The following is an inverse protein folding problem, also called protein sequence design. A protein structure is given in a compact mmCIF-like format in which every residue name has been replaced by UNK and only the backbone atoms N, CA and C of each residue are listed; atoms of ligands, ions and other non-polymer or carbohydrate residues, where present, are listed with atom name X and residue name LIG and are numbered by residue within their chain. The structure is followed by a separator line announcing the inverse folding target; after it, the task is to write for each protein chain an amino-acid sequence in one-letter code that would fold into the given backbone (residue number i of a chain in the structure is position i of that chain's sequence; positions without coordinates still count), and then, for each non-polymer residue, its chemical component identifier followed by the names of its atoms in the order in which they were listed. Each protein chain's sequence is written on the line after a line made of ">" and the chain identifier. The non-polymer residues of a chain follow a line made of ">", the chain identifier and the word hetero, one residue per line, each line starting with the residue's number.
data_IF_338719269515
#
_entry.id   IF_338719269515
#
_cell.length_a   1.000
_cell.length_b   1.000
_cell.length_c   1.000
_cell.angle_alpha   90.00
_cell.angle_beta   90.00
_cell.angle_gamma   90.00
#
_symmetry.space_group_name_H-M   'P 1'
#
loop_
_entity.id
_entity.type
_entity.pdbx_description
1 polymer ?
#
# COMPACT_ATOMS: atom_id res chain seq x y z
N UNK A 1 -37.06 -0.09 4.78
CA UNK A 1 -35.67 0.52 4.89
C UNK A 1 -34.36 0.12 4.65
N UNK A 2 -33.40 -0.16 4.21
CA UNK A 2 -32.38 -0.17 3.99
C UNK A 2 -31.74 0.26 6.03
N UNK A 3 -31.01 -0.45 6.23
CA UNK A 3 -29.92 -0.32 7.32
C UNK A 3 -28.42 0.17 7.24
N UNK A 4 -27.87 1.57 7.89
CA UNK A 4 -26.60 1.82 7.67
C UNK A 4 -25.84 1.11 8.33
N UNK A 5 -24.78 0.28 8.07
CA UNK A 5 -24.13 -0.37 8.80
C UNK A 5 -23.28 0.54 10.37
N UNK A 6 -23.32 0.39 11.03
CA UNK A 6 -23.65 0.70 12.64
C UNK A 6 -21.77 1.03 12.82
N UNK A 7 -21.16 0.10 12.35
CA UNK A 7 -19.56 0.66 12.73
C UNK A 7 -18.81 1.94 11.87
N UNK A 8 -19.73 2.11 10.82
CA UNK A 8 -19.51 3.49 10.42
C UNK A 8 -19.21 4.70 11.38
N UNK A 9 -19.88 4.51 12.41
CA UNK A 9 -19.90 5.54 13.94
C UNK A 9 -18.74 5.46 14.46
N UNK A 10 -17.94 4.49 14.02
CA UNK A 10 -16.69 4.13 15.05
C UNK A 10 -15.65 4.81 14.44
N UNK A 11 -15.70 4.75 13.49
CA UNK A 11 -14.56 5.70 12.42
C UNK A 11 -14.67 7.26 12.82
N UNK A 12 -13.58 7.73 12.30
CA UNK A 12 -13.21 9.31 13.21
C UNK A 12 -14.39 10.09 12.68
N UNK A 13 -15.14 11.20 12.44
CA UNK A 13 -16.12 12.08 11.77
C UNK A 13 -15.10 12.44 10.55
N UNK A 14 -13.92 12.89 10.74
CA UNK A 14 -13.81 13.26 9.67
C UNK A 14 -12.36 13.05 8.86
N UNK A 15 -11.79 12.57 7.52
CA UNK A 15 -11.05 11.68 7.29
C UNK A 15 -9.79 13.09 7.37
N UNK A 16 -8.75 12.52 7.54
CA UNK A 16 -7.35 13.74 8.21
C UNK A 16 -6.98 14.75 6.86
N UNK A 17 -7.05 14.02 5.41
CA UNK A 17 -6.74 15.06 4.54
C UNK A 17 -8.07 16.33 4.17
N UNK A 18 -9.17 15.77 4.40
CA UNK A 18 -10.22 17.05 4.17
C UNK A 18 -10.07 17.76 5.68
N UNK A 19 -9.44 17.40 6.27
CA UNK A 19 -9.74 18.73 7.71
C UNK A 19 -8.75 19.30 7.14
N UNK A 20 -7.32 18.69 6.69
CA UNK A 20 -6.21 19.59 6.12
C UNK A 20 -6.27 20.89 4.98
N UNK A 21 -6.96 20.20 4.21
CA UNK A 21 -7.62 21.06 3.27
C UNK A 21 -8.32 21.56 3.57
N UNK A 22 -9.27 21.34 4.17
CA UNK A 22 -10.35 22.67 5.10
C UNK A 22 -9.39 24.00 5.51
N UNK A 23 -8.41 23.32 6.20
CA UNK A 23 -7.75 24.25 7.37
C UNK A 23 -6.94 25.27 6.46
N UNK A 24 -6.22 24.45 5.21
CA UNK A 24 -5.57 25.21 4.37
C UNK A 24 -6.14 26.40 3.25
N UNK A 25 -7.41 26.14 2.84
CA UNK A 25 -8.37 26.89 1.93
C UNK A 25 -8.95 28.07 3.10
N UNK A 26 -8.83 28.00 4.54
CA UNK A 26 -9.65 28.57 5.46
C UNK A 26 -8.02 30.16 5.94
N UNK A 27 -6.93 28.93 5.72
CA UNK A 27 -5.85 29.92 5.91
C UNK A 27 -5.42 30.97 4.70
N UNK A 28 -6.05 30.14 3.69
CA UNK A 28 -5.39 30.86 2.36
C UNK A 28 -6.15 32.00 1.97
N UNK A 29 -7.32 32.14 2.53
CA UNK A 29 -8.72 32.88 2.04
C UNK A 29 -8.47 34.14 3.03
N UNK A 30 -8.01 33.98 4.75
CA UNK A 30 -7.60 34.54 5.72
C UNK A 30 -6.19 35.28 5.43
N UNK A 31 -4.89 34.63 4.90
CA UNK A 31 -3.96 35.43 4.47
C UNK A 31 -3.34 35.68 2.96
N UNK A 32 -4.24 36.52 1.81
CA UNK A 32 -3.90 36.50 0.66
C UNK A 32 -2.36 36.41 0.14
N UNK A 33 -2.31 37.70 1.37
CA UNK A 33 -0.67 38.16 1.03
C UNK A 33 0.67 36.77 2.00
N UNK A 34 0.24 35.85 2.08
CA UNK A 34 1.17 34.88 2.69
C UNK A 34 1.46 33.45 1.73
N UNK A 35 3.02 33.19 1.87
CA UNK A 35 2.77 31.71 1.14
C UNK A 35 2.65 31.18 1.87
N UNK A 36 2.12 29.94 1.40
CA UNK A 36 1.70 28.61 2.40
C UNK A 36 2.83 27.71 1.60
N UNK A 37 3.75 27.31 2.70
CA UNK A 37 4.87 26.16 2.29
C UNK A 37 3.95 24.69 2.91
N UNK A 38 3.15 23.86 2.02
CA UNK A 38 2.67 22.65 2.20
C UNK A 38 3.50 21.74 2.18
N UNK A 39 3.86 21.01 3.75
CA UNK A 39 4.53 20.08 4.21
C UNK A 39 4.05 18.49 4.66
N UNK A 40 2.41 18.56 4.24
CA UNK A 40 1.75 17.49 4.73
C UNK A 40 1.43 16.28 4.28
N UNK A 41 1.39 16.00 2.94
CA UNK A 41 0.82 15.27 1.92
C UNK A 41 2.55 14.83 1.05
N UNK A 42 2.47 13.94 1.09
CA UNK A 42 3.61 13.30 0.42
C UNK A 42 2.97 12.91 -1.09
N UNK A 43 3.21 13.60 -1.96
CA UNK A 43 3.30 13.37 -3.52
C UNK A 43 4.33 13.72 -4.30
N UNK A 44 3.86 12.70 -5.32
CA UNK A 44 4.90 13.12 -6.58
C UNK A 44 4.85 14.39 -7.18
N UNK A 45 5.97 15.47 -6.78
CA UNK A 45 6.42 16.40 -7.47
C UNK A 45 6.71 17.03 -8.61
N UNK A 46 7.75 15.77 -9.42
CA UNK A 46 7.99 15.78 -10.97
C UNK A 46 7.66 15.19 -12.02
N UNK A 47 7.17 16.03 -13.45
CA UNK A 47 6.32 15.53 -13.99
C UNK A 47 6.52 13.95 -14.73
N UNK A 48 5.77 13.36 -15.23
CA UNK A 48 5.79 11.86 -15.52
C UNK A 48 7.13 12.19 -16.53
N UNK A 49 7.91 10.75 -16.63
CA UNK A 49 8.98 10.69 -17.44
C UNK A 49 8.21 11.31 -19.02
N UNK A 50 9.30 11.36 -19.84
CA UNK A 50 8.97 11.31 -21.32
C UNK A 50 8.68 10.04 -22.38
N UNK A 51 9.36 9.09 -21.54
CA UNK A 51 9.10 7.51 -22.14
C UNK A 51 7.72 6.73 -21.59
N UNK A 52 7.04 7.39 -19.95
CA UNK A 52 5.95 7.31 -20.07
C UNK A 52 5.33 7.91 -20.69
N UNK A 53 4.80 9.44 -21.20
CA UNK A 53 4.00 9.86 -22.09
C UNK A 53 4.01 9.79 -23.00
N UNK A 54 4.98 9.08 -23.40
CA UNK A 54 5.19 8.36 -25.07
C UNK A 54 4.02 7.57 -25.01
N UNK A 55 4.54 6.71 -23.80
CA UNK A 55 4.02 5.11 -23.63
C UNK A 55 2.52 5.08 -23.78
N UNK A 56 2.09 6.06 -22.94
CA UNK A 56 0.79 6.36 -22.65
C UNK A 56 -0.05 6.85 -23.53
N UNK A 57 0.89 7.94 -24.87
CA UNK A 57 0.09 8.60 -26.38
C UNK A 57 -0.09 7.58 -27.09
N UNK A 58 0.73 6.53 -27.26
CA UNK A 58 0.26 5.31 -27.98
C UNK A 58 -0.67 4.90 -27.91
N UNK A 59 -0.33 4.61 -26.68
CA UNK A 59 -1.91 3.30 -25.81
C UNK A 59 -3.21 4.32 -26.16
N UNK A 60 -3.26 5.42 -25.50
CA UNK A 60 -4.32 5.99 -26.15
C UNK A 60 -4.98 6.43 -27.67
N UNK A 61 -3.75 6.15 -28.56
CA UNK A 61 -3.60 6.21 -30.07
C UNK A 61 -4.25 4.84 -31.02
N UNK A 62 -4.22 3.76 -30.14
CA UNK A 62 -4.10 2.24 -30.17
C UNK A 62 -6.05 2.30 -30.08
N UNK A 63 -5.99 2.90 -29.27
CA UNK A 63 -7.67 2.68 -28.49
C UNK A 63 -8.93 3.32 -30.11
N UNK A 64 -8.04 4.15 -30.71
CA UNK A 64 -8.57 5.21 -31.50
C UNK A 64 -8.62 4.26 -33.00
N UNK A 65 -8.44 3.07 -33.09
CA UNK A 65 -8.02 2.64 -34.20
C UNK A 65 -8.82 0.68 -33.98
N UNK A 66 -9.37 0.16 -34.47
CA UNK A 66 -10.53 -0.90 -35.27
C UNK A 66 -9.46 -2.22 -34.43
N UNK A 67 -8.61 -1.94 -35.36
CA UNK A 67 -7.26 -3.45 -35.62
C UNK A 67 -6.69 -3.06 -33.91
N UNK A 68 -6.73 -2.25 -33.05
CA UNK A 68 -5.72 -2.09 -31.70
C UNK A 68 -6.98 -1.67 -30.67
N UNK A 69 -7.48 -1.55 -31.12
CA UNK A 69 -8.73 -1.12 -30.25
C UNK A 69 -8.78 -2.55 -29.10
N UNK A 70 -8.70 -2.57 -28.04
CA UNK A 70 -9.40 -3.41 -26.60
C UNK A 70 -10.22 -3.00 -25.52
N UNK A 71 -11.32 -3.79 -25.87
CA UNK A 71 -12.16 -4.04 -24.99
C UNK A 71 -11.59 -4.55 -23.33
N UNK A 72 -12.88 -4.87 -22.58
CA UNK A 72 -12.19 -5.71 -21.37
C UNK A 72 -10.77 -6.57 -21.36
N UNK A 73 -10.20 -6.21 -20.77
CA UNK A 73 -8.99 -7.42 -20.86
C UNK A 73 -9.21 -8.30 -19.52
N UNK A 74 -8.13 -9.14 -19.50
CA UNK A 74 -8.09 -10.54 -18.37
C UNK A 74 -8.64 -9.91 -16.81
N UNK A 75 -9.01 -10.29 -16.41
CA UNK A 75 -9.52 -10.33 -15.18
C UNK A 75 -8.60 -9.78 -13.98
N UNK A 76 -7.47 -10.49 -14.29
CA UNK A 76 -6.19 -10.53 -13.38
C UNK A 76 -4.84 -9.24 -14.15
N UNK A 77 -5.42 -8.74 -15.26
CA UNK A 77 -4.37 -8.14 -16.17
C UNK A 77 -4.05 -8.54 -17.58
N UNK A 78 -3.69 -7.75 -18.40
CA UNK A 78 -3.02 -8.43 -19.54
C UNK A 78 -1.56 -8.99 -19.04
N UNK A 79 -1.39 -10.04 -19.81
CA UNK A 79 -0.10 -10.99 -19.52
C UNK A 79 1.12 -9.88 -20.13
N UNK A 80 1.26 -9.31 -21.34
CA UNK A 80 2.25 -8.24 -21.16
C UNK A 80 2.48 -7.67 -20.05
N UNK A 81 1.68 -7.05 -19.27
CA UNK A 81 2.05 -6.42 -18.12
C UNK A 81 2.47 -7.06 -16.93
N UNK A 82 1.96 -8.24 -16.78
CA UNK A 82 2.31 -9.56 -15.79
C UNK A 82 3.83 -9.73 -15.72
N UNK A 83 4.10 -10.03 -17.28
CA UNK A 83 5.81 -10.46 -17.37
C UNK A 83 6.30 -9.22 -17.15
N UNK A 84 6.21 -7.64 -17.25
CA UNK A 84 7.01 -7.04 -16.62
C UNK A 84 6.91 -6.57 -15.41
N UNK A 85 6.45 -7.07 -14.59
CA UNK A 85 5.99 -7.10 -13.92
C UNK A 85 7.32 -8.19 -13.03
N UNK A 86 6.94 -9.26 -13.67
CA UNK A 86 7.81 -10.50 -13.22
C UNK A 86 9.19 -10.01 -13.24
N UNK A 87 9.57 -9.41 -14.46
CA UNK A 87 10.97 -8.81 -14.89
C UNK A 87 11.19 -8.26 -14.07
N UNK A 88 10.63 -7.24 -13.42
CA UNK A 88 10.88 -6.06 -12.81
C UNK A 88 11.14 -6.55 -11.20
N UNK A 89 10.34 -7.73 -10.57
CA UNK A 89 10.63 -8.58 -9.42
C UNK A 89 12.09 -8.89 -9.24
N UNK A 90 12.31 -9.85 -10.59
CA UNK A 90 13.48 -10.60 -10.90
C UNK A 90 14.53 -9.28 -10.09
N UNK A 91 14.74 -8.48 -11.14
CA UNK A 91 15.94 -7.76 -11.06
C UNK A 91 16.27 -7.34 -9.62
N UNK A 92 15.21 -7.61 -8.82
CA UNK A 92 15.60 -7.33 -7.01
C UNK A 92 15.83 -8.54 -6.54
N UNK A 93 15.99 -9.78 -7.21
CA UNK A 93 15.87 -11.24 -6.90
C UNK A 93 14.85 -11.80 -6.41
N UNK A 94 13.82 -11.43 -6.97
CA UNK A 94 12.81 -12.42 -6.64
C UNK A 94 11.83 -12.99 -7.83
N UNK A 95 11.29 -14.21 -7.91
CA UNK A 95 11.34 -14.91 -8.87
C UNK A 95 9.31 -15.01 -8.57
N UNK A 96 8.56 -14.58 -9.96
CA UNK A 96 6.80 -14.63 -9.64
C UNK A 96 7.09 -15.27 -11.00
N UNK A 97 5.60 -16.44 -11.14
CA UNK A 97 4.51 -16.92 -11.87
C UNK A 97 3.86 -15.51 -12.42
N UNK A 98 3.48 -15.37 -13.42
CA UNK A 98 2.62 -14.67 -13.57
C UNK A 98 1.37 -14.86 -13.19
N UNK A 99 0.95 -15.83 -12.63
CA UNK A 99 -0.31 -16.22 -12.35
C UNK A 99 -0.28 -15.77 -11.00
N UNK A 100 0.56 -15.39 -10.34
CA UNK A 100 0.84 -14.61 -8.90
C UNK A 100 0.66 -13.75 -9.11
N UNK A 101 0.05 -12.74 -10.24
CA UNK A 101 0.34 -11.01 -10.24
C UNK A 101 -0.92 -10.84 -10.96
N UNK A 102 -1.74 -10.29 -9.47
CA UNK A 102 -3.19 -9.01 -10.13
C UNK A 102 -2.72 -7.81 -10.07
N UNK A 103 -3.57 -7.11 -11.37
CA UNK A 103 -3.22 -6.05 -11.61
C UNK A 103 -4.74 -5.69 -11.19
N UNK A 104 -5.00 -4.46 -10.12
CA UNK A 104 -5.76 -3.44 -10.06
C UNK A 104 -5.87 -2.05 -10.21
N UNK A 105 -6.59 -1.28 -9.90
CA UNK A 105 -6.79 -0.11 -9.40
C UNK A 105 -5.64 0.89 -8.24
N UNK A 106 -4.91 -0.07 -8.08
CA UNK A 106 -4.01 0.64 -6.86
C UNK A 106 -4.42 0.10 -5.32
N UNK A 107 -2.98 -0.06 -4.90
CA UNK A 107 -2.52 -0.59 -3.24
C UNK A 107 -3.63 -0.42 -2.52
N UNK A 108 -4.41 1.53 -2.22
CA UNK A 108 -5.40 1.88 -1.32
C UNK A 108 -6.68 0.49 -2.00
N UNK A 109 -7.02 0.22 -2.95
CA UNK A 109 -8.63 -0.37 -3.37
C UNK A 109 -7.97 -1.46 -2.82
N UNK A 110 -6.82 -1.94 -3.52
CA UNK A 110 -6.50 -3.79 -2.68
C UNK A 110 -6.56 -3.65 -1.25
N UNK A 111 -6.04 -2.80 -0.38
CA UNK A 111 -5.94 -2.90 1.07
C UNK A 111 -7.45 -3.14 1.59
N UNK A 112 -8.21 -1.95 0.82
CA UNK A 112 -9.55 -2.14 1.11
C UNK A 112 -10.30 -3.46 0.93
N UNK A 113 -9.96 -4.08 0.10
CA UNK A 113 -10.97 -5.00 -1.37
C UNK A 113 -10.34 -6.51 -0.47
N UNK A 114 -9.16 -6.45 -0.50
CA UNK A 114 -8.95 -7.70 0.31
C UNK A 114 -8.98 -8.33 1.71
N UNK A 115 -9.39 -7.29 2.28
CA UNK A 115 -10.64 -7.47 3.44
C UNK A 115 -12.04 -8.57 3.68
N UNK A 116 -12.62 -8.49 2.32
CA UNK A 116 -13.34 -9.46 2.24
C UNK A 116 -12.77 -11.09 2.10
N UNK A 117 -11.85 -11.15 1.59
CA UNK A 117 -11.30 -12.46 1.67
C UNK A 117 -11.47 -13.35 2.97
N UNK A 118 -11.32 -12.66 4.50
CA UNK A 118 -11.08 -12.91 5.45
C UNK A 118 -12.58 -12.89 6.31
N UNK A 119 -12.65 -13.83 7.20
CA UNK A 119 -13.69 -13.77 8.14
C UNK A 119 -13.43 -12.69 8.97
N UNK A 120 -14.70 -11.66 9.83
CA UNK A 120 -14.82 -10.96 10.72
C UNK A 120 -14.51 -11.31 11.97
N UNK A 121 -14.22 -12.30 12.30
CA UNK A 121 -13.19 -13.00 14.04
C UNK A 121 -12.08 -12.93 13.63
N UNK A 122 -11.33 -12.42 12.39
CA UNK A 122 -10.19 -12.76 12.66
C UNK A 122 -9.32 -11.36 13.47
N UNK A 123 -8.18 -11.39 14.33
CA UNK A 123 -7.86 -10.58 15.02
C UNK A 123 -6.68 -9.87 13.82
N UNK A 124 -6.19 -8.23 13.90
CA UNK A 124 -5.78 -7.46 13.23
C UNK A 124 -4.40 -6.71 14.06
N UNK A 125 -3.48 -6.84 13.53
CA UNK A 125 -2.02 -6.30 14.22
C UNK A 125 -1.87 -5.34 13.03
N UNK A 126 -1.76 -4.18 13.62
CA UNK A 126 -1.04 -2.82 12.79
C UNK A 126 -0.01 -1.98 13.60
N UNK A 127 1.16 -1.42 12.87
CA UNK A 127 2.12 -0.78 13.54
C UNK A 127 0.92 0.44 13.93
N UNK A 128 1.54 1.61 14.91
CA UNK A 128 1.31 2.70 15.04
C UNK A 128 2.30 3.63 15.18
N UNK A 129 2.32 4.91 14.33
CA UNK A 129 1.35 5.26 13.35
C UNK A 129 1.89 4.66 12.10
N UNK A 130 0.69 4.27 11.61
CA UNK A 130 0.49 4.14 10.24
C UNK A 130 -0.52 4.49 9.66
N UNK A 131 -0.24 3.90 7.56
CA UNK A 131 -1.81 4.57 6.81
C UNK A 131 -2.98 4.24 7.05
N UNK A 132 -4.38 4.95 7.45
CA UNK A 132 -5.05 5.26 8.15
C UNK A 132 -6.33 3.78 7.42
N UNK A 133 -6.07 3.49 6.14
CA UNK A 133 -6.54 2.53 5.61
C UNK A 133 -7.37 1.31 6.22
N UNK A 134 -5.72 0.89 6.42
CA UNK A 134 -5.36 -0.78 7.43
C UNK A 134 -6.25 -0.53 8.47
N UNK A 135 -6.37 0.45 9.30
CA UNK A 135 -7.11 0.68 10.45
C UNK A 135 -9.22 0.79 10.30
N UNK A 136 -9.50 1.43 9.45
CA UNK A 136 -10.77 2.27 8.73
C UNK A 136 -11.79 1.12 8.44
N UNK A 137 -11.10 0.38 7.43
CA UNK A 137 -11.75 -1.21 6.56
C UNK A 137 -12.00 -2.41 7.18
N UNK A 138 -11.16 -2.14 8.44
CA UNK A 138 -11.19 -3.49 9.50
C UNK A 138 -12.23 -2.98 10.55
N UNK A 139 -12.44 -1.44 11.00
CA UNK A 139 -13.26 -0.77 11.78
C UNK A 139 -14.58 -0.98 11.38
N UNK A 140 -14.52 -0.70 9.61
CA UNK A 140 -15.87 -0.72 9.27
C UNK A 140 -16.51 -1.99 9.38
N UNK A 141 -15.51 -3.45 9.42
CA UNK A 141 -16.20 -4.76 9.86
C UNK A 141 -16.13 -4.95 11.00
N UNK A 142 -16.27 -4.20 12.12
CA UNK A 142 -15.70 -4.30 13.01
C UNK A 142 -14.95 -5.80 14.25
N UNK A 143 -13.53 -5.78 13.55
CA UNK A 143 -12.80 -6.71 13.80
C UNK A 143 -11.81 -6.03 14.94
N UNK A 144 -11.71 -7.24 15.56
CA UNK A 144 -10.43 -6.78 16.89
C UNK A 144 -9.40 -6.30 16.41
N UNK A 145 -8.90 -5.03 16.46
CA UNK A 145 -7.53 -4.09 16.19
C UNK A 145 -6.42 -4.25 17.51
N UNK A 146 -5.51 -4.66 17.22
CA UNK A 146 -4.26 -4.53 18.05
C UNK A 146 -3.16 -3.80 17.45
N UNK A 147 -2.53 -2.75 18.03
CA UNK A 147 -1.85 -1.75 17.89
C UNK A 147 -0.28 -2.21 18.41
N UNK A 148 0.67 -1.68 17.55
CA UNK A 148 1.90 -1.95 18.07
C UNK A 148 2.67 -0.50 17.74
N UNK A 149 3.16 -0.11 19.28
CA UNK A 149 3.51 1.51 19.42
C UNK A 149 5.59 1.40 18.40
N UNK A 150 5.24 1.97 17.35
CA UNK A 150 6.02 2.45 16.68
C UNK A 150 6.94 4.15 17.38
N UNK A 151 8.04 4.35 17.83
CA UNK A 151 8.20 4.84 19.08
C UNK A 151 10.07 5.15 18.42
N UNK A 152 10.61 6.55 18.39
CA UNK A 152 12.14 7.20 18.51
C UNK A 152 12.95 5.71 18.95
N UNK A 153 12.42 5.59 19.93
CA UNK A 153 13.46 4.55 20.57
C UNK A 153 13.78 2.97 19.84
N UNK A 154 12.19 2.76 19.27
CA UNK A 154 12.52 1.25 18.05
C UNK A 154 12.79 1.79 16.61
N UNK A 155 13.37 3.29 16.49
CA UNK A 155 13.53 3.56 15.27
C UNK A 155 12.01 3.55 13.96
N UNK A 156 10.63 3.24 14.95
CA UNK A 156 9.17 3.29 14.37
C UNK A 156 9.20 2.17 13.54
N UNK A 157 9.93 0.80 13.98
CA UNK A 157 9.57 -0.29 13.21
C UNK A 157 9.41 -1.54 14.29
N UNK A 158 8.09 -1.39 15.38
CA UNK A 158 8.01 -2.63 16.19
C UNK A 158 8.08 -3.86 15.48
N UNK A 159 8.58 -4.68 16.33
CA UNK A 159 8.69 -6.14 16.28
C UNK A 159 7.63 -6.94 17.37
N UNK A 160 7.57 -8.27 16.38
CA UNK A 160 6.80 -9.26 17.17
C UNK A 160 6.84 -9.68 18.04
N UNK A 161 5.85 -9.24 19.39
CA UNK A 161 5.89 -10.04 20.46
C UNK A 161 4.88 -11.21 20.12
N UNK A 162 5.79 -12.42 20.97
CA UNK A 162 5.17 -13.68 21.00
C UNK A 162 4.36 -13.87 21.95
N UNK A 163 4.30 -12.85 22.87
CA UNK A 163 2.69 -13.02 23.48
C UNK A 163 1.61 -12.44 23.21
N UNK A 164 1.61 -11.73 21.97
CA UNK A 164 0.53 -11.44 21.10
C UNK A 164 0.21 -11.83 19.77
N UNK A 165 -1.22 -12.85 19.71
CA UNK A 165 -1.59 -13.34 18.84
C UNK A 165 -2.46 -12.76 17.64
N UNK A 166 -2.08 -12.67 16.57
CA UNK A 166 -2.97 -11.81 15.39
C UNK A 166 -3.38 -12.86 14.46
N UNK A 167 -3.82 -12.75 13.33
CA UNK A 167 -4.48 -13.58 12.23
C UNK A 167 -4.11 -13.07 10.94
N UNK A 168 -3.88 -11.63 10.91
CA UNK A 168 -3.61 -10.62 9.94
C UNK A 168 -2.95 -9.51 10.44
N UNK A 169 -1.74 -9.38 9.65
CA UNK A 169 -0.06 -8.18 10.33
C UNK A 169 -0.96 -7.27 8.74
N UNK A 170 -0.56 -6.40 9.34
CA UNK A 170 -0.30 -5.01 8.30
C UNK A 170 1.04 -4.45 8.75
N UNK A 171 1.99 -4.75 7.43
CA UNK A 171 3.51 -3.71 7.50
C UNK A 171 3.21 -3.03 6.63
N UNK A 172 3.89 -1.69 6.42
CA UNK A 172 4.05 -1.21 5.89
C UNK A 172 5.47 -0.54 5.44
N UNK A 173 6.26 -1.00 4.32
CA UNK A 173 7.63 -0.60 4.28
C UNK A 173 8.53 0.31 2.48
N UNK A 174 9.01 0.81 2.77
CA UNK A 174 8.99 2.14 3.82
C UNK A 174 7.72 2.63 4.04
N UNK A 175 7.53 2.70 5.63
CA UNK A 175 5.95 2.93 6.12
C UNK A 175 5.83 4.56 6.10
N UNK A 176 4.07 4.83 6.07
CA UNK A 176 3.56 6.16 5.69
C UNK A 176 2.90 5.89 6.99
N UNK A 177 3.53 7.46 8.12
CA UNK A 177 3.72 8.69 7.95
C UNK A 177 5.54 8.66 7.74
N UNK A 178 5.92 7.00 9.05
CA UNK A 178 7.34 7.56 9.54
C UNK A 178 8.24 7.64 8.44
N UNK A 179 9.01 6.75 7.15
CA UNK A 179 9.36 6.58 6.06
C UNK A 179 10.58 5.30 6.71
N UNK A 180 10.09 5.04 8.08
CA UNK A 180 11.18 3.86 8.32
C UNK A 180 10.77 2.80 7.59
N UNK A 181 11.56 1.99 7.18
CA UNK A 181 11.93 0.19 6.39
C UNK A 181 12.76 -0.30 7.33
N UNK A 182 12.13 -1.91 6.98
CA UNK A 182 12.39 -3.15 8.05
C UNK A 182 13.61 -3.84 7.26
N UNK A 183 14.40 -3.68 7.83
CA UNK A 183 15.76 -4.58 7.09
C UNK A 183 15.56 -6.05 6.90
N UNK A 184 16.23 -7.00 6.55
CA UNK A 184 15.98 -8.78 6.09
C UNK A 184 16.02 -9.41 7.49
N UNK A 185 16.89 -8.79 8.67
CA UNK A 185 16.66 -9.67 9.99
C UNK A 185 15.12 -9.40 10.64
N UNK A 186 14.59 -7.87 10.27
CA UNK A 186 13.30 -7.83 10.96
C UNK A 186 12.26 -8.48 9.83
N UNK A 187 12.49 -8.18 9.05
CA UNK A 187 11.24 -9.05 8.16
C UNK A 187 11.45 -10.37 7.92
N UNK A 188 12.57 -10.92 8.11
CA UNK A 188 12.62 -12.24 8.39
C UNK A 188 12.16 -12.60 10.54
N UNK A 189 12.06 -12.12 11.27
CA UNK A 189 11.02 -12.37 12.39
C UNK A 189 10.04 -12.23 12.27
N UNK A 190 9.45 -11.28 11.33
CA UNK A 190 7.74 -11.31 11.04
C UNK A 190 7.47 -12.37 10.07
N UNK A 191 7.96 -12.86 9.09
CA UNK A 191 7.61 -14.22 8.36
C UNK A 191 8.06 -15.05 9.26
N UNK A 192 8.57 -15.67 10.15
CA UNK A 192 9.05 -16.22 11.25
C UNK A 192 7.47 -16.58 12.26
N UNK A 193 7.12 -15.36 12.99
CA UNK A 193 6.06 -14.77 13.38
C UNK A 193 4.94 -15.43 12.68
N UNK A 194 4.55 -15.10 11.71
CA UNK A 194 3.38 -15.44 10.94
C UNK A 194 3.42 -16.31 10.46
N UNK A 195 4.18 -17.68 9.98
CA UNK A 195 4.69 -19.35 10.09
C UNK A 195 4.12 -19.45 11.02
N UNK A 196 4.55 -19.26 12.47
CA UNK A 196 4.16 -20.42 13.34
C UNK A 196 3.24 -19.90 14.18
N UNK A 197 2.26 -18.41 13.66
CA UNK A 197 1.30 -18.25 13.91
C UNK A 197 0.00 -18.72 13.12
N UNK A 198 0.16 -19.32 11.71
CA UNK A 198 -0.87 -19.39 11.22
C UNK A 198 -1.26 -18.29 10.12
N UNK A 199 -0.26 -17.02 10.82
CA UNK A 199 -1.22 -15.34 10.35
C UNK A 199 -0.71 -14.98 8.52
N UNK A 200 -1.83 -14.24 8.75
CA UNK A 200 -0.83 -13.43 6.89
C UNK A 200 -0.50 -12.21 7.47
N UNK A 201 0.30 -11.85 6.55
CA UNK A 201 1.32 -10.67 6.32
C UNK A 201 0.70 -10.10 4.87
N UNK A 202 0.32 -8.52 5.73
CA UNK A 202 -0.02 -7.61 4.11
C UNK A 202 0.48 -6.56 4.44
N UNK A 203 1.11 -6.83 3.35
CA UNK A 203 3.06 -6.33 3.21
C UNK A 203 2.59 -4.66 1.54
N UNK A 204 2.66 -3.67 2.50
CA UNK A 204 2.63 -2.39 1.52
C UNK A 204 4.00 -1.80 0.91
N UNK A 205 4.35 -2.15 0.03
CA UNK A 205 5.41 -2.05 -0.66
C UNK A 205 5.39 -0.83 -1.51
N UNK A 206 4.44 -0.04 -1.38
CA UNK A 206 4.07 0.94 -2.13
C UNK A 206 5.18 2.42 -2.24
N UNK A 207 5.77 2.23 -2.01
CA UNK A 207 7.26 2.91 -1.40
C UNK A 207 8.69 2.44 -1.86
N UNK A 208 8.40 1.48 -2.23
CA UNK A 208 9.77 0.50 -2.45
C UNK A 208 10.67 1.06 -3.11
N UNK A 209 10.27 1.53 -4.17
CA UNK A 209 11.32 2.61 -5.33
C UNK A 209 11.97 3.54 -4.66
N UNK A 210 11.81 4.47 -3.78
CA UNK A 210 12.47 5.05 -2.68
C UNK A 210 13.51 4.59 -1.79
N UNK A 211 13.62 3.57 -1.89
CA UNK A 211 14.38 2.67 -1.44
C UNK A 211 16.29 2.77 -2.11
N UNK A 212 17.05 3.54 -1.14
CA UNK A 212 18.28 3.69 -1.76
C UNK A 212 19.39 2.58 -1.85
N UNK A 213 19.26 2.25 -0.50
CA UNK A 213 20.37 1.21 0.07
C UNK A 213 20.50 0.11 -0.30
N UNK A 214 20.98 -0.74 -1.18
CA UNK A 214 21.14 -1.60 -1.74
C UNK A 214 20.82 -3.09 -1.08
N UNK A 215 21.40 -2.79 0.30
CA UNK A 215 21.02 -4.36 1.16
C UNK A 215 20.04 -4.08 1.95
N UNK A 216 18.99 -3.05 1.74
CA UNK A 216 17.80 -2.95 2.38
C UNK A 216 16.37 -3.61 1.48
N UNK A 217 15.60 -4.60 1.86
CA UNK A 217 14.67 -5.59 0.74
C UNK A 217 13.65 -4.42 0.13
N UNK A 218 13.26 -4.57 -1.18
CA UNK A 218 12.12 -3.75 -1.73
C UNK A 218 11.06 -4.75 -1.76
N UNK A 219 11.14 -5.81 -1.53
CA UNK A 219 10.05 -6.84 -1.57
C UNK A 219 10.29 -7.59 -0.34
N UNK A 220 9.44 -7.99 0.15
CA UNK A 220 9.26 -8.98 1.47
C UNK A 220 9.74 -10.59 0.92
N UNK A 221 8.79 -10.99 -0.34
CA UNK A 221 9.52 -11.84 -1.12
C UNK A 221 10.92 -12.13 -1.33
N UNK A 222 11.87 -11.58 -0.84
CA UNK A 222 13.16 -11.41 -0.55
C UNK A 222 13.46 -12.45 0.68
N UNK A 223 12.62 -12.62 1.31
CA UNK A 223 12.51 -13.47 2.83
C UNK A 223 12.09 -14.60 2.60
N UNK A 224 12.90 -15.70 3.10
CA UNK A 224 12.50 -17.38 2.94
C UNK A 224 11.14 -17.46 3.65
N UNK A 225 10.34 -18.63 3.00
CA UNK A 225 9.14 -18.17 3.52
C UNK A 225 7.77 -16.93 3.99
N UNK A 226 8.40 -16.42 2.92
CA UNK A 226 7.25 -14.71 2.67
C UNK A 226 6.17 -15.43 1.66
N UNK A 227 6.62 -15.93 0.73
CA UNK A 227 5.77 -16.44 0.03
C UNK A 227 4.32 -17.47 0.84
N UNK A 228 4.71 -17.97 1.86
CA UNK A 228 3.62 -19.01 2.07
C UNK A 228 2.76 -18.04 2.85
N UNK A 229 2.99 -17.21 3.66
CA UNK A 229 2.30 -16.43 4.55
C UNK A 229 2.35 -14.73 4.07
N UNK A 230 2.85 -14.55 3.25
CA UNK A 230 2.16 -12.88 2.97
C UNK A 230 1.90 -12.82 1.06
N UNK A 231 1.12 -11.49 1.19
CA UNK A 231 0.59 -10.76 0.54
C UNK A 231 1.02 -9.45 0.13
N UNK A 232 1.75 -9.03 -1.09
CA UNK A 232 2.58 -7.62 -1.30
C UNK A 232 1.54 -7.02 -2.16
N UNK A 233 1.24 -5.46 -1.40
CA UNK A 233 0.84 -4.56 -2.56
C UNK A 233 1.86 -3.75 -2.93
N UNK A 234 1.91 -3.65 -4.35
CA UNK A 234 2.82 -2.26 -4.96
C UNK A 234 1.88 -1.57 -5.56
N UNK A 235 2.50 -0.43 -5.85
CA UNK A 235 1.84 0.53 -6.44
C UNK A 235 2.46 1.77 -7.88
N UNK A 236 1.90 1.89 -9.16
CA UNK A 236 2.66 2.73 -10.00
C UNK A 236 2.38 4.05 -9.44
N UNK A 237 1.42 4.29 -8.73
CA UNK A 237 1.01 5.70 -8.13
C UNK A 237 2.99 6.65 -7.32
N UNK A 238 3.83 5.88 -7.14
CA UNK A 238 4.89 6.22 -6.69
C UNK A 238 6.18 6.12 -7.37
N UNK A 239 6.24 4.66 -7.83
CA UNK A 239 7.07 4.29 -8.73
C UNK A 239 7.22 5.52 -10.34
N UNK A 240 5.79 5.40 -11.02
CA UNK A 240 5.76 5.74 -11.94
C UNK A 240 5.31 7.39 -11.84
N UNK A 241 4.79 7.46 -11.15
CA UNK A 241 4.35 9.03 -10.57
C UNK A 241 2.85 9.02 -11.06
N UNK A 242 2.53 8.01 -10.58
CA UNK A 242 0.79 8.01 -11.36
C UNK A 242 0.16 8.62 -10.24
N UNK A 243 0.11 9.19 -8.96
CA UNK A 243 -0.77 9.66 -8.34
C UNK A 243 -1.94 10.47 -9.04
N UNK A 244 -2.05 11.19 -10.31
CA UNK A 244 -2.73 11.72 -11.14
C UNK A 244 -3.62 10.87 -12.02
N UNK A 245 -3.09 9.70 -12.09
CA UNK A 245 -3.84 8.60 -13.13
C UNK A 245 -3.99 7.75 -13.15
N UNK A 246 -3.19 7.15 -11.51
CA UNK A 246 -3.57 5.87 -10.88
C UNK A 246 -3.31 4.39 -11.73
#
# INVERSE_FOLDING_TARGET
>A
MALVNGNFAKLKESYLFSDIAARVKAFTEAHPDKKLIKMGIGDVTLPLAPSVVEAMTKAVQEMGHKETFRGYGPEQGYEFLHEAIAKYYARHGVELETKEIFVSDGAKSDCGNITDLFDDSNVILVPDPVYPVYVDTNVMRDRKILYMNGTPENDFLPMPDPAVKADIIYLCSPNNPTGAAYNKEQLKAWVDYALKNDAIILYDAAYEAFITNPEMPRSIYTIPGAKDCAIEFCSFSKTAGFTGTR
#
